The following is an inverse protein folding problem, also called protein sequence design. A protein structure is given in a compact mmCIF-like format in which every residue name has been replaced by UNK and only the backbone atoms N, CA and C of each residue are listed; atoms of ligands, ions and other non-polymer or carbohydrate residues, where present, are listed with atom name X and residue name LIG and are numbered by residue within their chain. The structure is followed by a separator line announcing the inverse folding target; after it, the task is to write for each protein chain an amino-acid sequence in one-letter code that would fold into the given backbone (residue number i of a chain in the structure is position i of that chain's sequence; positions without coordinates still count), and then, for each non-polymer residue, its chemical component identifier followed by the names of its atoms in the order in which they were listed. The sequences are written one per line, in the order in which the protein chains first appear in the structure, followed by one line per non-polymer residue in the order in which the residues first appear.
data_IF_633965763958
#
_entry.id   IF_633965763958
#
_cell.length_a   1.000
_cell.length_b   1.000
_cell.length_c   1.000
_cell.angle_alpha   90.00
_cell.angle_beta   90.00
_cell.angle_gamma   90.00
#
_symmetry.space_group_name_H-M   'P 1'
#
loop_
_entity.id
_entity.type
_entity.pdbx_description
1 polymer ?
#
# COMPACT_ATOMS: atom_id res chain seq x y z
N UNK A 1 7.99 1.04 -22.19
CA UNK A 1 7.89 1.41 -20.65
C UNK A 1 6.17 1.59 -20.23
N UNK A 2 5.50 0.54 -18.81
CA UNK A 2 4.68 0.69 -18.63
C UNK A 2 4.34 1.05 -17.29
N UNK A 3 3.19 1.82 -16.99
CA UNK A 3 3.06 2.27 -15.87
C UNK A 3 2.40 1.31 -14.64
N UNK A 4 3.44 0.93 -13.58
CA UNK A 4 2.26 0.06 -12.85
C UNK A 4 2.07 0.55 -11.56
N UNK A 5 0.56 0.36 -11.37
CA UNK A 5 0.21 1.12 -10.04
C UNK A 5 0.20 0.14 -8.90
N UNK A 6 0.80 0.29 -7.78
CA UNK A 6 0.60 -0.18 -6.58
C UNK A 6 -0.28 0.45 -6.03
N UNK A 7 -1.10 -0.40 -5.18
CA UNK A 7 -2.30 0.27 -3.83
C UNK A 7 -1.71 -0.46 -2.90
N UNK A 8 -1.68 0.29 -1.53
CA UNK A 8 -1.89 -0.48 -0.03
C UNK A 8 -2.95 0.50 0.63
N UNK A 9 -4.05 -0.64 1.93
CA UNK A 9 -4.82 -0.30 2.63
C UNK A 9 -3.82 -0.25 4.07
N UNK A 10 -3.89 0.51 4.71
CA UNK A 10 -3.64 0.64 6.19
C UNK A 10 -4.27 1.35 6.61
N UNK A 11 -4.62 1.22 8.05
CA UNK A 11 -4.70 1.78 9.35
C UNK A 11 -3.73 3.15 9.79
N UNK A 12 -3.37 4.47 9.63
CA UNK A 12 -2.20 5.27 10.09
C UNK A 12 -1.95 5.31 11.52
N UNK A 13 -0.76 4.92 11.90
CA UNK A 13 -0.82 5.54 13.44
C UNK A 13 -0.95 6.61 13.84
N UNK A 14 -0.12 7.42 12.90
CA UNK A 14 -0.09 9.10 13.01
C UNK A 14 -0.79 9.72 11.61
N UNK A 15 -1.04 11.29 11.87
CA UNK A 15 -1.09 11.83 10.75
C UNK A 15 -0.01 11.79 9.41
N UNK A 16 1.41 12.21 9.63
CA UNK A 16 2.21 12.21 9.34
C UNK A 16 3.09 10.70 8.63
N UNK A 17 2.56 9.90 8.59
CA UNK A 17 2.71 8.41 8.17
C UNK A 17 2.79 8.52 6.47
N UNK A 18 4.24 8.48 6.18
CA UNK A 18 4.58 8.59 4.76
C UNK A 18 4.67 6.92 4.25
N UNK A 19 3.89 6.25 2.88
CA UNK A 19 4.11 4.92 2.50
C UNK A 19 4.67 5.40 1.37
N UNK A 20 5.51 4.09 1.29
CA UNK A 20 6.35 3.49 0.25
C UNK A 20 6.39 2.19 -0.50
N UNK A 21 6.46 2.04 -1.46
CA UNK A 21 6.73 0.93 -2.17
C UNK A 21 8.07 1.06 -2.92
N UNK A 22 8.33 -0.52 -3.31
CA UNK A 22 10.19 -0.96 -3.45
C UNK A 22 9.66 -2.42 -3.47
N UNK A 23 11.09 -2.82 -4.81
CA UNK A 23 11.49 -3.89 -4.92
C UNK A 23 12.64 -4.75 -5.69
N UNK A 24 12.50 -5.81 -5.88
CA UNK A 24 13.70 -6.11 -6.99
C UNK A 24 13.93 -5.72 -8.06
N UNK A 25 13.28 -4.75 -8.45
CA UNK A 25 13.62 -4.16 -9.70
C UNK A 25 14.03 -3.11 -9.62
N UNK A 26 14.71 -2.30 -10.25
CA UNK A 26 15.80 -1.19 -10.68
C UNK A 26 15.06 0.26 -10.19
N UNK A 27 13.93 0.32 -11.15
CA UNK A 27 13.09 1.53 -10.77
C UNK A 27 12.11 1.26 -9.63
N UNK A 28 12.08 0.46 -8.80
CA UNK A 28 11.70 0.10 -7.28
C UNK A 28 12.93 0.62 -6.10
N UNK A 29 14.20 0.47 -6.94
CA UNK A 29 15.14 0.97 -5.99
C UNK A 29 16.01 -0.30 -5.57
N UNK A 30 15.59 -1.55 -6.08
CA UNK A 30 16.31 -2.61 -5.71
C UNK A 30 16.41 -3.01 -4.46
N UNK A 31 15.90 -2.73 -3.45
CA UNK A 31 14.94 -3.33 -1.99
C UNK A 31 15.82 -1.95 -1.29
N UNK A 32 16.39 -0.61 -1.72
CA UNK A 32 17.02 0.36 -1.04
C UNK A 32 16.11 1.17 -0.35
N UNK A 33 15.42 1.15 0.84
CA UNK A 33 14.45 1.97 1.55
C UNK A 33 14.40 3.59 0.94
N UNK A 34 15.83 3.76 0.60
CA UNK A 34 16.56 5.35 0.18
C UNK A 34 15.86 5.89 -1.25
N UNK A 35 15.61 4.88 -1.68
CA UNK A 35 15.57 4.39 -3.38
C UNK A 35 14.05 3.93 -3.71
N UNK A 36 13.13 4.28 -2.91
CA UNK A 36 11.87 3.53 -2.49
C UNK A 36 10.83 4.77 -2.95
N UNK A 37 9.26 4.54 -4.13
CA UNK A 37 8.86 5.40 -4.84
C UNK A 37 7.72 5.81 -3.76
N UNK A 38 7.89 6.65 -3.60
CA UNK A 38 6.68 7.45 -2.50
C UNK A 38 5.42 7.38 -3.09
N UNK A 39 4.75 6.70 -2.09
CA UNK A 39 3.02 7.27 -2.72
C UNK A 39 2.33 8.14 -2.04
N UNK A 40 1.04 8.41 -2.94
CA UNK A 40 0.44 9.47 -2.46
C UNK A 40 -1.62 8.66 -1.68
N UNK A 41 -1.83 9.04 -0.83
CA UNK A 41 -2.58 9.28 0.25
C UNK A 41 -4.06 9.55 -0.73
N UNK A 42 -4.65 8.77 -0.95
CA UNK A 42 -6.52 8.91 -1.38
C UNK A 42 -6.88 9.84 -0.87
N UNK A 43 -6.76 10.41 0.20
CA UNK A 43 -7.81 11.19 1.11
C UNK A 43 -6.67 11.84 2.38
N UNK A 44 -6.64 13.56 3.00
CA UNK A 44 -6.15 13.69 3.81
C UNK A 44 -6.44 12.79 4.88
N UNK A 45 -5.04 12.14 5.80
CA UNK A 45 -5.32 11.40 7.41
C UNK A 45 -5.86 12.58 8.02
N UNK A 46 -7.34 12.52 8.55
CA UNK A 46 -8.10 12.81 9.26
C UNK A 46 -8.21 12.31 10.73
N UNK A 47 -7.63 10.98 10.69
CA UNK A 47 -7.90 9.82 11.88
C UNK A 47 -7.29 8.53 11.82
N UNK A 48 -6.93 8.42 13.00
CA UNK A 48 -5.96 6.76 13.19
C UNK A 48 -6.93 5.60 13.62
N UNK A 49 -8.16 5.76 13.12
CA UNK A 49 -9.36 4.66 13.38
C UNK A 49 -9.65 4.37 11.74
N UNK A 50 -9.56 5.39 10.91
CA UNK A 50 -9.92 5.44 9.47
C UNK A 50 -8.65 4.85 8.64
N UNK A 51 -9.49 3.33 7.47
CA UNK A 51 -8.31 3.23 6.90
C UNK A 51 -7.92 3.71 5.43
N UNK A 52 -7.00 4.05 5.04
CA UNK A 52 -6.70 4.74 4.21
C UNK A 52 -6.05 4.31 2.92
N UNK A 53 -6.00 4.61 1.74
CA UNK A 53 -5.43 4.11 0.40
C UNK A 53 -4.38 4.63 0.14
N UNK A 54 -3.06 3.96 0.06
CA UNK A 54 -1.85 4.92 -0.93
C UNK A 54 -1.41 4.32 -2.27
N UNK A 55 -1.18 4.89 -3.41
CA UNK A 55 -1.14 4.60 -4.74
C UNK A 55 0.35 4.94 -4.95
N UNK A 56 1.03 4.28 -5.77
CA UNK A 56 2.39 5.23 -6.18
C UNK A 56 2.47 3.91 -7.53
N UNK A 57 2.47 5.08 -8.44
CA UNK A 57 2.53 4.98 -9.78
C UNK A 57 4.63 4.68 -10.12
N UNK A 58 4.93 3.42 -10.98
CA UNK A 58 6.29 2.76 -11.23
C UNK A 58 6.27 2.49 -12.80
N UNK A 59 6.95 3.07 -13.27
CA UNK A 59 7.78 3.34 -14.73
C UNK A 59 8.30 1.69 -15.16
N UNK A 60 7.90 0.69 -15.21
CA UNK A 60 8.73 -0.55 -15.73
C UNK A 60 8.89 -0.52 -16.95
N UNK A 61 10.38 -0.78 -17.00
CA UNK A 61 11.32 -0.99 -18.46
C UNK A 61 11.16 -2.50 -18.80
N UNK A 62 10.99 -2.28 -20.19
CA UNK A 62 11.11 -3.79 -21.04
C UNK A 62 12.14 -4.80 -20.15
N UNK A 63 11.92 -6.25 -20.02
CA UNK A 63 10.63 -7.20 -20.00
C UNK A 63 9.79 -7.05 -18.63
N UNK A 64 8.94 -6.16 -18.71
CA UNK A 64 8.01 -5.53 -17.83
C UNK A 64 7.08 -7.00 -17.57
N UNK A 65 6.82 -7.78 -18.31
CA UNK A 65 6.16 -9.23 -17.90
C UNK A 65 6.92 -9.65 -17.23
N UNK A 66 7.62 -9.92 -16.76
CA UNK A 66 8.43 -10.90 -16.11
C UNK A 66 8.19 -10.29 -14.68
N UNK A 67 7.78 -11.99 -13.97
CA UNK A 67 7.59 -11.66 -12.58
C UNK A 67 8.35 -10.55 -11.51
N UNK A 68 8.05 -9.59 -10.87
CA UNK A 68 8.67 -9.00 -9.63
C UNK A 68 8.10 -9.58 -8.28
N UNK A 69 9.14 -9.16 -7.60
CA UNK A 69 8.79 -9.13 -5.62
C UNK A 69 8.79 -7.71 -5.40
N UNK A 70 7.94 -7.24 -4.78
CA UNK A 70 8.01 -5.96 -3.82
C UNK A 70 7.35 -6.02 -2.73
N UNK A 71 7.45 -4.96 -2.47
CA UNK A 71 6.64 -4.99 -0.53
C UNK A 71 6.93 -3.21 -0.33
N UNK A 72 5.75 -3.10 0.79
CA UNK A 72 5.19 -1.70 0.71
C UNK A 72 6.16 -1.73 2.06
N UNK A 73 6.68 0.03 2.36
CA UNK A 73 7.60 0.06 3.54
C UNK A 73 6.52 1.86 4.14
N UNK A 74 6.33 1.72 5.35
CA UNK A 74 6.29 3.54 5.97
C UNK A 74 7.12 3.77 6.63
N UNK A 75 7.23 5.19 6.87
CA UNK A 75 8.37 5.77 7.18
C UNK A 75 7.36 6.76 8.87
N UNK A 76 7.64 6.07 9.73
CA UNK A 76 7.02 7.01 11.25
C UNK A 76 8.80 7.45 12.11
N UNK A 77 8.38 8.96 12.40
CA UNK A 77 9.37 9.26 13.04
C UNK A 77 11.08 9.17 12.61
N UNK A 78 10.94 9.10 11.24
CA UNK A 78 12.12 9.32 10.23
C UNK A 78 12.66 7.91 10.00
N UNK A 79 12.05 6.88 10.62
CA UNK A 79 12.42 5.20 10.96
C UNK A 79 11.53 4.47 9.81
N UNK A 80 12.29 3.65 8.66
CA UNK A 80 11.56 2.79 7.99
C UNK A 80 10.86 1.64 8.57
N UNK A 81 9.83 1.18 8.08
CA UNK A 81 9.26 0.22 8.61
C UNK A 81 8.45 -0.66 7.67
N UNK A 82 8.80 -1.79 7.24
CA UNK A 82 8.50 -2.91 6.51
C UNK A 82 7.06 -3.85 6.56
N UNK A 83 6.47 -3.87 5.81
CA UNK A 83 5.29 -4.47 5.75
C UNK A 83 5.88 -6.28 6.22
N UNK A 84 5.05 -7.28 7.18
CA UNK A 84 5.78 -8.36 7.00
C UNK A 84 6.96 -8.75 8.10
N UNK A 85 7.45 -9.44 7.49
CA UNK A 85 9.07 -10.20 8.59
C UNK A 85 9.59 -10.76 7.53
N UNK A 86 10.80 -10.32 6.83
CA UNK A 86 11.78 -10.71 6.27
C UNK A 86 11.04 -11.70 4.69
N UNK A 87 11.99 -12.11 3.80
CA UNK A 87 11.38 -12.29 2.48
C UNK A 87 10.09 -13.30 2.42
N UNK A 88 9.88 -14.10 3.56
CA UNK A 88 8.62 -14.68 3.56
C UNK A 88 7.47 -14.02 2.91
N UNK A 89 7.44 -12.69 3.19
CA UNK A 89 6.06 -11.91 2.96
C UNK A 89 6.50 -11.11 2.24
N UNK A 90 7.57 -11.33 0.99
CA UNK A 90 7.92 -10.32 -0.11
C UNK A 90 6.64 -11.11 -1.16
N UNK A 91 5.58 -9.16 -1.48
CA UNK A 91 4.75 -9.63 -2.59
C UNK A 91 4.94 -9.80 -3.93
N UNK A 92 4.08 -10.71 -4.51
CA UNK A 92 4.29 -10.86 -6.10
C UNK A 92 3.54 -10.45 -7.55
N UNK A 93 4.14 -9.92 -8.04
CA UNK A 93 3.56 -9.61 -9.14
C UNK A 93 3.62 -10.20 -10.02
N UNK A 94 2.99 -10.95 -11.14
CA UNK A 94 2.49 -11.43 -12.14
C UNK A 94 2.01 -10.56 -12.67
N UNK A 95 2.48 -10.61 -14.05
CA UNK A 95 1.73 -9.56 -15.14
C UNK A 95 0.45 -10.70 -15.75
N UNK A 96 -0.66 -9.84 -16.07
CA UNK A 96 -1.56 -10.30 -16.21
C UNK A 96 -2.43 -9.29 -16.66
N UNK A 97 -3.05 -9.30 -17.71
CA UNK A 97 -3.54 -8.52 -19.13
C UNK A 97 -4.92 -7.95 -18.46
N UNK A 98 -5.30 -8.48 -18.01
CA UNK A 98 -6.67 -8.06 -17.02
C UNK A 98 -6.44 -7.14 -15.92
N UNK A 99 -5.36 -6.85 -15.73
CA UNK A 99 -5.21 -6.15 -14.89
C UNK A 99 -4.79 -4.58 -15.33
N UNK A 100 -4.99 -4.60 -16.79
CA UNK A 100 -4.69 -3.67 -17.77
C UNK A 100 -5.91 -2.37 -17.21
N UNK A 101 -5.83 -1.52 -17.00
CA UNK A 101 -6.96 -0.24 -16.36
C UNK A 101 -6.50 1.13 -17.59
N UNK A 102 -7.27 1.58 -17.98
CA UNK A 102 -6.73 2.59 -19.24
C UNK A 102 -5.40 2.97 -19.71
N UNK A 103 -4.39 1.94 -19.81
CA UNK A 103 -3.47 1.77 -20.41
C UNK A 103 -2.36 1.63 -19.41
N UNK A 104 -3.06 1.77 -17.94
CA UNK A 104 -1.99 1.56 -17.03
C UNK A 104 -1.92 0.34 -15.79
N UNK A 105 -1.28 -0.76 -16.28
CA UNK A 105 -1.33 -1.92 -15.41
C UNK A 105 -1.56 -1.69 -13.73
N UNK A 106 -2.55 -2.25 -13.29
CA UNK A 106 -3.31 -1.92 -11.84
C UNK A 106 -3.04 -3.67 -11.19
N UNK A 107 -1.53 -3.03 -10.11
CA UNK A 107 -1.59 -4.43 -9.00
C UNK A 107 -2.80 -4.83 -8.08
N UNK A 108 -3.70 -5.80 -7.97
CA UNK A 108 -4.63 -5.92 -6.84
C UNK A 108 -3.79 -4.66 -5.74
N UNK A 109 -5.22 -4.25 -4.84
CA UNK A 109 -5.10 -3.66 -3.81
C UNK A 109 -4.79 -4.58 -2.42
N UNK A 110 -3.59 -4.30 -2.11
CA UNK A 110 -3.98 -4.99 -0.71
C UNK A 110 -3.72 -4.32 0.52
N UNK A 111 -4.03 -5.02 1.48
CA UNK A 111 -3.78 -4.62 2.82
C UNK A 111 -2.41 -4.55 3.39
N UNK A 112 -1.92 -3.85 4.26
CA UNK A 112 -0.75 -4.00 4.95
C UNK A 112 -0.91 -5.45 5.37
N UNK A 113 0.79 -6.05 5.43
CA UNK A 113 0.65 -7.45 6.26
C UNK A 113 1.63 -7.04 7.94
N UNK A 114 0.96 -6.86 8.46
CA UNK A 114 1.48 -7.00 9.77
C UNK A 114 2.60 -8.06 9.59
N UNK A 115 3.56 -7.60 11.33
CA UNK A 115 5.17 -8.44 11.63
C UNK A 115 4.61 -10.09 11.59
N UNK A 116 3.72 -10.25 12.09
CA UNK A 116 2.87 -11.56 11.87
C UNK A 116 2.64 -12.47 11.09
N UNK A 117 2.78 -11.18 9.77
CA UNK A 117 2.18 -12.14 8.24
C UNK A 117 0.85 -11.89 7.95
N UNK A 118 -0.14 -11.15 9.26
CA UNK A 118 -1.30 -11.44 8.57
C UNK A 118 -2.57 -9.70 8.48
N UNK A 119 -3.05 -9.53 7.84
CA UNK A 119 -3.83 -8.06 7.46
C UNK A 119 -4.02 -7.66 8.50
N UNK A 120 -5.01 -8.53 9.23
CA UNK A 120 -5.58 -8.45 10.60
C UNK A 120 -7.24 -7.48 9.92
N UNK A 121 -7.41 -7.65 8.84
CA UNK A 121 -8.62 -7.16 7.76
C UNK A 121 -9.38 -6.80 8.95
N UNK A 122 -10.26 -7.99 9.59
CA UNK A 122 -11.39 -8.14 10.70
C UNK A 122 -10.97 -6.94 11.88
N UNK A 123 -10.17 -7.04 12.44
CA UNK A 123 -9.60 -6.24 13.38
C UNK A 123 -9.50 -4.73 12.98
N UNK A 124 -9.15 -4.35 11.79
CA UNK A 124 -9.20 -2.97 11.29
C UNK A 124 -10.94 -2.31 11.03
N UNK A 125 -11.24 -3.23 10.26
CA UNK A 125 -13.19 -3.14 10.20
C UNK A 125 -14.21 -3.22 11.35
N UNK A 126 -13.37 -3.94 12.63
CA UNK A 126 -13.85 -3.63 13.78
C UNK A 126 -13.77 -2.27 14.66
N UNK A 127 -12.40 -2.47 14.26
CA UNK A 127 -12.17 -0.60 15.21
C UNK A 127 -12.67 0.31 14.67
N UNK A 128 -12.71 -0.05 13.12
CA UNK A 128 -13.18 1.52 12.38
C UNK A 128 -14.70 1.36 12.85
N UNK A 129 -15.78 0.18 13.04
CA UNK A 129 -17.03 0.66 13.82
C UNK A 129 -16.92 1.04 14.76
N UNK A 130 -16.27 0.58 15.80
CA UNK A 130 -16.67 0.63 17.18
C UNK A 130 -15.99 2.11 17.52
N UNK A 131 -15.30 2.78 16.57
CA UNK A 131 -14.73 4.33 16.99
C UNK A 131 -15.83 5.10 15.89
N UNK A 132 -16.40 4.77 15.16
CA UNK A 132 -18.06 5.73 14.79
C UNK A 132 -19.25 5.42 16.00
N UNK A 133 -19.54 4.22 16.47
CA UNK A 133 -20.22 3.53 17.15
C UNK A 133 -20.24 4.48 18.67
N UNK A 134 -18.75 4.54 18.99
CA UNK A 134 -18.16 4.68 20.41
C UNK A 134 -18.59 6.62 20.30
N UNK A 135 -18.61 7.45 19.48
CA UNK A 135 -19.10 8.56 19.20
C UNK A 135 -20.31 9.20 18.89
N UNK A 136 -21.39 7.74 18.87
CA UNK A 136 -22.75 7.88 18.37
C UNK A 136 -22.96 8.38 16.83
N UNK A 137 -21.72 8.62 16.30
CA UNK A 137 -21.90 8.97 15.03
C UNK A 137 -21.94 8.25 13.61
N UNK A 138 -22.29 8.88 12.75
CA UNK A 138 -22.64 8.60 11.58
C UNK A 138 -21.52 8.72 10.59
N UNK A 139 -20.65 8.10 9.54
CA UNK A 139 -19.64 7.76 8.56
C UNK A 139 -20.70 7.72 7.65
N UNK A 140 -20.02 8.60 6.17
CA UNK A 140 -20.63 8.64 5.04
C UNK A 140 -19.32 8.56 3.78
N UNK A 141 -19.24 8.55 2.80
CA UNK A 141 -18.70 8.89 1.70
C UNK A 141 -18.96 9.36 0.44
N UNK A 142 -19.12 10.44 -0.23
CA UNK A 142 -19.56 10.64 -1.46
C UNK A 142 -19.18 9.95 -3.03
N UNK A 143 -19.63 9.47 -3.30
CA UNK A 143 -19.57 8.31 -4.75
C UNK A 143 -19.89 9.12 -5.88
N UNK A 144 -19.70 10.38 -6.21
CA UNK A 144 -20.04 10.50 -7.87
C UNK A 144 -18.90 10.99 -8.47
#
# INVERSE_FOLDING_TARGET
MLVFRFGVILTPSCSDTEVFVLGSRPEMGHWDPNRAIKMKSSRTVLSTCEPCLWTGDVHLSEPYTDKLWFKFIKRVDGRYIWEGNGPRHDRQCVYDDSDMVNGVYCHPIGHWIEETGHTNEMIHTTNFYFSVAGHQAIHFSQYV
#
